data_IF_111662552415
#
_entry.id   IF_111662552415
#
_cell.length_a   1.000
_cell.length_b   1.000
_cell.length_c   1.000
_cell.angle_alpha   90.00
_cell.angle_beta   90.00
_cell.angle_gamma   90.00
#
_symmetry.space_group_name_H-M   'P 1'
#
loop_
_entity.id
_entity.type
_entity.pdbx_description
1 polymer ?
#
# COMPACT_ATOMS: atom_id res chain seq x y z
N UNK A 1 -2.78 64.59 -28.66
CA UNK A 1 -4.47 64.16 -28.69
C UNK A 1 -4.49 63.07 -27.93
N UNK A 2 -5.67 62.58 -27.29
CA UNK A 2 -5.73 61.60 -25.97
C UNK A 2 -7.00 60.52 -26.27
N UNK A 3 -7.17 59.26 -27.77
CA UNK A 3 -8.35 58.78 -27.58
C UNK A 3 -7.85 57.28 -28.18
N UNK A 4 -7.70 56.50 -26.99
CA UNK A 4 -7.58 55.20 -27.16
C UNK A 4 -6.68 54.41 -25.95
N UNK A 5 -7.46 54.72 -24.79
CA UNK A 5 -7.18 53.86 -23.55
C UNK A 5 -8.62 53.36 -23.04
N UNK A 6 -9.27 53.27 -23.42
CA UNK A 6 -10.73 52.65 -23.47
C UNK A 6 -11.49 51.44 -23.78
N UNK A 7 -10.48 50.42 -23.97
CA UNK A 7 -11.09 49.02 -24.48
C UNK A 7 -10.64 47.87 -24.14
N UNK A 8 -9.62 47.92 -22.44
CA UNK A 8 -9.05 46.30 -22.40
C UNK A 8 -8.73 46.85 -20.18
N UNK A 9 -10.00 46.83 -19.90
CA UNK A 9 -10.63 46.86 -18.52
C UNK A 9 -11.45 46.04 -18.26
N UNK A 10 -12.06 45.60 -19.34
CA UNK A 10 -13.65 44.75 -18.97
C UNK A 10 -13.60 42.96 -19.09
N UNK A 11 -12.67 42.05 -19.35
CA UNK A 11 -12.22 41.02 -19.49
C UNK A 11 -11.80 40.43 -18.16
N UNK A 12 -11.32 41.33 -17.15
CA UNK A 12 -10.27 40.17 -16.01
C UNK A 12 -11.64 40.44 -14.55
N UNK A 13 -12.61 40.88 -14.39
CA UNK A 13 -13.46 40.24 -12.72
C UNK A 13 -14.20 39.42 -13.13
N UNK A 14 -14.06 38.65 -14.49
CA UNK A 14 -15.59 37.15 -14.18
C UNK A 14 -15.06 35.93 -13.53
N UNK A 15 -13.63 35.80 -12.93
CA UNK A 15 -13.08 34.60 -12.80
C UNK A 15 -12.77 34.64 -11.27
N UNK A 16 -13.09 35.11 -10.49
CA UNK A 16 -13.10 35.88 -9.01
C UNK A 16 -14.30 35.43 -7.72
N UNK A 17 -15.73 35.10 -8.04
CA UNK A 17 -16.46 34.68 -7.42
C UNK A 17 -17.32 33.63 -7.48
N UNK A 18 -16.44 32.32 -7.27
CA UNK A 18 -17.02 31.35 -6.54
C UNK A 18 -16.27 30.82 -5.56
N UNK A 19 -15.59 31.38 -4.54
CA UNK A 19 -15.55 31.01 -3.27
C UNK A 19 -15.58 31.66 -2.14
N UNK A 20 -16.94 31.20 -2.40
CA UNK A 20 -17.79 31.44 -0.61
C UNK A 20 -18.25 30.22 -0.02
N UNK A 21 -17.42 30.22 1.16
CA UNK A 21 -17.82 28.48 1.75
C UNK A 21 -18.73 29.03 2.99
N UNK A 22 -19.67 28.90 2.21
CA UNK A 22 -20.70 28.98 4.29
C UNK A 22 -20.03 28.20 5.04
N UNK A 23 -19.72 28.56 6.52
CA UNK A 23 -19.66 28.05 7.59
C UNK A 23 -20.57 27.46 8.05
N UNK A 24 -21.35 26.25 7.89
CA UNK A 24 -22.44 25.39 9.04
C UNK A 24 -21.49 25.61 10.44
N UNK A 25 -22.17 26.37 11.57
CA UNK A 25 -22.83 26.17 12.53
C UNK A 25 -22.76 24.62 13.30
N UNK A 26 -22.39 23.98 13.30
CA UNK A 26 -23.02 23.00 14.49
C UNK A 26 -22.38 22.79 15.45
N UNK A 27 -23.57 23.36 17.12
CA UNK A 27 -23.67 23.81 18.15
C UNK A 27 -24.53 22.97 18.09
N UNK A 28 -24.00 22.44 19.96
CA UNK A 28 -24.99 21.57 20.99
C UNK A 28 -25.21 20.19 20.53
N UNK A 29 -25.38 19.19 21.55
CA UNK A 29 -25.75 18.49 22.44
C UNK A 29 -25.12 17.63 22.83
N UNK A 30 -25.06 17.91 24.54
CA UNK A 30 -24.54 17.26 25.54
C UNK A 30 -25.51 15.92 25.54
N UNK A 31 -24.96 14.65 25.87
CA UNK A 31 -26.17 13.85 26.72
C UNK A 31 -25.01 12.53 26.90
N UNK A 32 -24.78 12.62 28.51
CA UNK A 32 -24.25 11.81 29.25
C UNK A 32 -25.20 10.54 29.72
N UNK A 33 -24.92 9.66 29.88
CA UNK A 33 -25.37 8.52 30.98
C UNK A 33 -26.25 7.32 30.58
N UNK A 34 -25.47 6.27 30.87
CA UNK A 34 -26.00 4.99 31.12
C UNK A 34 -26.57 3.98 30.42
N UNK A 35 -26.29 2.75 30.43
CA UNK A 35 -26.37 1.56 30.30
C UNK A 35 -26.09 0.96 31.79
N UNK A 36 -26.64 -0.25 32.44
CA UNK A 36 -27.49 -1.52 31.35
C UNK A 36 -28.60 -2.14 32.74
N UNK A 37 -28.84 -2.92 32.03
CA UNK A 37 -29.95 -3.97 32.34
C UNK A 37 -31.15 -3.57 32.73
N UNK A 38 -32.27 -4.63 32.23
CA UNK A 38 -32.74 -5.78 32.36
C UNK A 38 -34.72 -5.81 31.95
N UNK A 39 -34.56 -7.21 31.75
CA UNK A 39 -36.26 -7.45 31.33
C UNK A 39 -36.60 -7.64 30.05
N UNK A 40 -36.32 -8.84 29.27
CA UNK A 40 -37.20 -9.23 28.54
C UNK A 40 -38.54 -10.00 29.49
N UNK A 41 -39.65 -9.86 28.90
CA UNK A 41 -40.53 -11.36 28.35
C UNK A 41 -41.45 -11.69 26.60
N UNK A 42 -41.17 -11.87 26.17
CA UNK A 42 -42.80 -12.92 25.72
C UNK A 42 -43.70 -12.33 24.88
N UNK A 43 -43.74 -12.69 23.42
CA UNK A 43 -44.85 -13.02 22.07
C UNK A 43 -45.96 -12.89 22.50
N UNK A 44 -47.15 -13.44 21.60
CA UNK A 44 -46.89 -13.39 20.14
C UNK A 44 -48.57 -12.41 19.24
N UNK A 45 -48.75 -13.26 18.01
CA UNK A 45 -49.79 -12.32 17.29
C UNK A 45 -49.18 -11.74 16.55
N UNK A 46 -49.38 -11.68 15.04
CA UNK A 46 -49.91 -12.31 13.51
C UNK A 46 -51.34 -11.45 13.15
N UNK A 47 -50.76 -11.42 11.77
CA UNK A 47 -51.52 -11.28 10.54
C UNK A 47 -51.39 -10.15 9.36
N UNK A 48 -51.44 -10.32 8.11
CA UNK A 48 -51.76 -9.13 6.96
C UNK A 48 -50.86 -8.71 6.66
N UNK A 49 -50.26 -8.60 5.21
CA UNK A 49 -50.84 -8.29 4.45
C UNK A 49 -50.56 -7.08 3.63
N UNK A 50 -50.02 -6.75 2.34
CA UNK A 50 -50.21 -5.72 1.23
C UNK A 50 -49.67 -5.39 0.14
N UNK A 51 -49.73 -5.92 -0.91
CA UNK A 51 -49.55 -5.95 -1.85
C UNK A 51 -49.97 -3.84 -2.90
N UNK A 52 -49.02 -3.72 -3.18
CA UNK A 52 -49.49 -2.34 -3.95
C UNK A 52 -47.91 -2.28 -4.28
N UNK A 53 -47.63 -2.11 -6.29
CA UNK A 53 -48.29 -2.04 -7.34
C UNK A 53 -47.93 -0.70 -7.69
N UNK A 54 -47.08 0.03 -8.34
CA UNK A 54 -47.48 0.76 -9.45
C UNK A 54 -47.15 2.66 -9.22
N UNK A 55 -47.44 3.58 -10.38
CA UNK A 55 -46.30 3.72 -11.61
C UNK A 55 -46.36 4.60 -11.76
N UNK A 56 -45.27 5.43 -12.92
CA UNK A 56 -44.93 5.99 -13.93
C UNK A 56 -44.50 7.40 -14.12
N UNK A 57 -43.66 8.20 -14.10
CA UNK A 57 -44.18 9.63 -14.99
C UNK A 57 -43.18 10.81 -14.56
N UNK A 58 -42.51 11.33 -15.99
CA UNK A 58 -41.94 12.72 -16.06
C UNK A 58 -40.16 12.63 -15.67
N UNK A 59 -39.90 12.72 -17.40
CA UNK A 59 -40.02 13.25 -17.87
C UNK A 59 -39.28 15.02 -18.40
N UNK A 60 -38.26 15.35 -17.92
CA UNK A 60 -37.78 16.51 -18.54
C UNK A 60 -36.70 16.76 -18.83
N UNK A 61 -36.10 16.86 -19.84
CA UNK A 61 -34.87 17.96 -20.65
C UNK A 61 -33.98 17.95 -20.21
N UNK A 62 -33.23 17.51 -21.15
CA UNK A 62 -31.64 17.91 -21.43
C UNK A 62 -31.31 19.46 -21.05
N UNK A 63 -30.45 19.74 -20.66
CA UNK A 63 -29.10 20.57 -20.87
C UNK A 63 -28.49 21.40 -20.14
N UNK A 64 -27.29 21.15 -19.70
CA UNK A 64 -25.60 21.62 -19.83
C UNK A 64 -24.39 20.47 -19.72
N UNK A 65 -23.99 20.78 -20.54
CA UNK A 65 -22.90 19.59 -20.48
C UNK A 65 -21.82 20.34 -21.51
N UNK A 66 -21.00 21.68 -20.36
CA UNK A 66 -20.30 22.46 -20.91
C UNK A 66 -18.80 21.12 -21.21
N UNK A 67 -18.62 20.52 -22.22
CA UNK A 67 -17.88 19.86 -22.42
C UNK A 67 -16.53 20.35 -22.41
N UNK A 68 -15.90 21.05 -21.70
CA UNK A 68 -14.24 21.45 -21.99
C UNK A 68 -13.90 20.15 -22.58
N UNK A 69 -13.08 20.53 -23.65
CA UNK A 69 -12.58 19.37 -24.99
C UNK A 69 -11.38 19.30 -23.99
N UNK A 70 -10.80 18.56 -22.79
CA UNK A 70 -9.42 17.93 -22.69
C UNK A 70 -9.30 17.05 -24.05
N UNK A 71 -8.04 17.33 -24.79
CA UNK A 71 -7.77 17.00 -25.82
C UNK A 71 -7.49 15.52 -25.55
N UNK A 72 -8.54 14.60 -26.56
CA UNK A 72 -8.67 13.10 -25.72
C UNK A 72 -6.97 12.27 -26.18
N UNK A 73 -6.33 13.44 -26.61
CA UNK A 73 -4.41 12.89 -26.45
C UNK A 73 -3.93 12.77 -25.35
N UNK A 74 -4.05 14.34 -24.56
CA UNK A 74 -3.84 14.96 -23.42
C UNK A 74 -3.87 14.03 -21.92
N UNK A 75 -5.84 13.50 -22.44
CA UNK A 75 -5.85 12.13 -21.36
C UNK A 75 -5.72 11.18 -21.71
N UNK A 76 -5.35 10.46 -22.55
CA UNK A 76 -4.46 9.45 -22.83
C UNK A 76 -3.28 9.52 -22.44
N UNK A 77 -2.15 10.45 -23.00
CA UNK A 77 -0.74 10.74 -21.96
C UNK A 77 -1.04 10.44 -20.82
N UNK A 78 -1.95 11.39 -20.36
CA UNK A 78 -2.06 10.94 -18.29
C UNK A 78 -2.96 10.45 -17.70
N UNK A 79 -3.21 8.84 -18.58
CA UNK A 79 -3.87 7.87 -18.40
C UNK A 79 -2.47 6.67 -18.74
N UNK A 80 -1.85 7.02 -19.40
CA UNK A 80 -0.37 6.29 -19.89
C UNK A 80 0.79 6.46 -18.77
N UNK A 81 0.57 8.00 -18.43
CA UNK A 81 1.72 8.17 -17.27
C UNK A 81 1.52 7.69 -16.14
N UNK A 82 0.11 7.78 -16.07
CA UNK A 82 -0.90 6.75 -14.41
C UNK A 82 -0.97 5.55 -14.37
N UNK A 83 -0.39 4.37 -15.04
CA UNK A 83 -0.35 2.63 -15.40
C UNK A 83 1.04 2.64 -14.59
N UNK A 84 2.37 3.41 -14.50
CA UNK A 84 3.86 3.25 -13.86
C UNK A 84 3.43 4.15 -12.54
N UNK A 85 3.35 3.35 -11.24
CA UNK A 85 3.33 3.74 -9.85
C UNK A 85 5.04 4.52 -9.70
N UNK A 86 5.09 5.56 -9.47
CA UNK A 86 6.51 6.16 -9.20
C UNK A 86 6.02 5.64 -7.67
N UNK A 87 8.52 5.31 -7.80
CA UNK A 87 8.87 5.28 -6.60
C UNK A 87 7.85 5.91 -4.77
N UNK A 88 7.93 6.95 -5.37
CA UNK A 88 7.36 8.35 -3.92
C UNK A 88 5.69 7.99 -3.38
N UNK A 89 4.93 7.29 -4.77
CA UNK A 89 4.12 6.88 -4.89
C UNK A 89 3.43 5.31 -4.18
N UNK A 90 4.62 4.71 -4.60
CA UNK A 90 4.73 3.14 -4.02
C UNK A 90 5.09 3.35 -2.73
N UNK A 91 5.82 4.19 -2.21
CA UNK A 91 6.46 4.00 -0.68
C UNK A 91 5.41 4.53 0.18
N UNK A 92 4.40 5.83 -0.54
CA UNK A 92 3.97 6.34 0.65
C UNK A 92 2.60 5.47 0.67
N UNK A 93 1.97 4.96 -0.48
CA UNK A 93 1.36 3.83 -0.27
C UNK A 93 1.31 2.31 0.45
N UNK A 94 2.56 2.25 0.78
CA UNK A 94 3.34 1.50 1.59
C UNK A 94 3.58 1.88 2.85
N UNK A 95 3.86 2.68 3.20
CA UNK A 95 4.44 3.27 4.11
C UNK A 95 3.36 4.65 5.25
N UNK A 96 2.61 4.82 4.11
CA UNK A 96 1.56 5.84 5.00
C UNK A 96 2.43 7.68 4.77
N UNK A 97 3.42 7.20 4.48
CA UNK A 97 4.76 8.75 4.70
C UNK A 97 5.49 8.89 3.21
N UNK A 98 5.82 9.90 3.02
CA UNK A 98 6.65 10.18 1.80
C UNK A 98 8.22 9.82 2.34
N UNK A 99 8.55 9.35 1.11
CA UNK A 99 10.34 9.30 1.52
C UNK A 99 10.67 10.75 2.07
N UNK A 100 11.99 9.96 2.83
CA UNK A 100 12.50 11.37 3.62
C UNK A 100 12.25 11.72 4.65
N UNK A 101 10.74 10.92 5.11
CA UNK A 101 9.84 11.75 6.38
C UNK A 101 10.46 10.79 8.09
N UNK A 102 10.49 11.35 8.62
CA UNK A 102 11.01 11.09 9.79
C UNK A 102 10.78 9.60 10.64
N UNK A 103 9.39 9.63 10.36
CA UNK A 103 8.29 8.53 10.71
C UNK A 103 7.92 7.07 9.99
N UNK A 104 9.29 6.98 8.67
CA UNK A 104 9.21 6.33 7.66
C UNK A 104 9.70 5.06 7.87
N UNK A 105 11.33 4.86 8.81
CA UNK A 105 11.61 3.92 9.37
C UNK A 105 10.56 2.92 10.48
N UNK A 106 10.16 3.89 11.44
CA UNK A 106 9.57 3.23 12.79
C UNK A 106 8.30 2.63 11.52
N UNK A 107 7.56 3.29 11.24
CA UNK A 107 6.25 2.77 10.16
C UNK A 107 6.28 1.37 9.53
N UNK A 108 7.56 1.58 8.57
CA UNK A 108 8.16 -0.05 8.03
C UNK A 108 8.23 -0.81 8.79
N UNK A 109 9.12 -0.65 9.97
CA UNK A 109 9.48 -1.95 11.22
C UNK A 109 8.00 -1.78 12.08
N UNK A 110 7.22 -1.03 12.28
CA UNK A 110 5.82 -1.31 12.78
C UNK A 110 5.01 -2.65 12.27
N UNK A 111 5.06 -2.20 10.57
CA UNK A 111 4.03 -2.53 9.27
C UNK A 111 4.53 -3.96 9.60
N UNK A 112 5.87 -4.21 9.36
CA UNK A 112 6.36 -5.32 8.80
C UNK A 112 6.34 -6.98 9.85
N UNK A 113 7.03 -6.08 10.76
CA UNK A 113 6.92 -7.25 12.24
C UNK A 113 5.94 -7.46 12.33
N UNK A 114 4.48 -6.59 12.58
CA UNK A 114 2.91 -7.13 12.57
C UNK A 114 2.66 -7.47 11.27
N UNK A 115 2.86 -7.93 10.76
CA UNK A 115 2.71 -8.82 9.14
C UNK A 115 1.88 -9.84 9.66
N UNK A 116 0.52 -10.19 8.97
CA UNK A 116 0.06 -10.85 8.65
C UNK A 116 0.73 -12.56 8.45
N UNK A 117 1.41 -11.94 7.60
CA UNK A 117 2.55 -13.46 7.14
C UNK A 117 3.75 -13.25 7.12
N UNK A 118 4.68 -13.50 6.45
CA UNK A 118 6.10 -14.05 6.41
C UNK A 118 6.27 -12.81 4.97
N UNK A 119 5.65 -13.20 4.18
CA UNK A 119 5.52 -13.29 2.77
C UNK A 119 4.91 -11.23 2.43
N UNK A 120 4.38 -10.57 3.33
CA UNK A 120 3.62 -9.62 3.55
C UNK A 120 4.88 -9.00 4.73
N UNK A 121 5.47 -9.24 5.21
CA UNK A 121 6.79 -8.72 5.73
C UNK A 121 7.66 -7.83 4.85
N UNK A 122 8.07 -8.85 4.01
CA UNK A 122 8.90 -8.46 3.26
C UNK A 122 8.34 -6.88 2.11
N UNK A 123 6.86 -6.67 2.07
CA UNK A 123 6.25 -5.88 1.18
C UNK A 123 6.86 -4.63 2.26
N UNK A 124 6.64 -4.68 3.18
CA UNK A 124 6.70 -3.73 4.60
C UNK A 124 8.27 -3.22 4.65
N UNK A 125 9.10 -4.44 4.45
CA UNK A 125 10.54 -3.95 5.53
C UNK A 125 11.54 -2.73 4.73
N UNK A 126 11.74 -2.64 3.81
CA UNK A 126 12.08 -1.74 2.82
C UNK A 126 11.01 -1.59 1.19
N UNK A 127 10.53 -0.71 1.17
CA UNK A 127 9.80 -0.46 0.19
C UNK A 127 10.41 0.17 -1.30
N UNK A 128 11.99 1.11 -0.39
CA UNK A 128 12.48 1.14 -1.48
C UNK A 128 13.11 0.02 -2.37
N UNK A 129 14.23 -0.48 -1.60
CA UNK A 129 14.30 -1.98 -2.00
C UNK A 129 13.49 -2.96 -2.86
N UNK A 130 12.41 -2.72 -2.56
CA UNK A 130 11.42 -3.56 -2.98
C UNK A 130 11.20 -3.39 -4.61
N UNK A 131 10.76 -2.06 -4.47
CA UNK A 131 10.09 -1.42 -5.95
C UNK A 131 11.37 -1.79 -6.86
N UNK A 132 12.73 -1.76 -6.71
CA UNK A 132 14.09 -1.90 -7.66
C UNK A 132 13.98 -3.33 -7.45
N UNK A 133 13.83 -4.14 -7.35
CA UNK A 133 14.33 -5.78 -7.23
C UNK A 133 12.42 -5.78 -7.67
N UNK A 134 11.74 -5.46 -7.41
CA UNK A 134 10.71 -6.18 -8.04
C UNK A 134 10.34 -5.53 -9.43
N UNK A 135 11.16 -4.08 -9.80
CA UNK A 135 11.26 -3.83 -11.38
C UNK A 135 11.82 -4.16 -12.18
N UNK A 136 13.04 -4.66 -11.33
CA UNK A 136 14.22 -4.84 -12.14
C UNK A 136 14.84 -5.98 -12.07
N UNK A 137 14.86 -6.94 -11.45
CA UNK A 137 14.63 -8.21 -11.04
C UNK A 137 14.01 -9.08 -11.37
N UNK A 138 12.90 -8.86 -10.47
CA UNK A 138 11.78 -9.94 -10.32
C UNK A 138 10.82 -10.15 -11.82
N UNK A 139 10.51 -8.79 -12.15
CA UNK A 139 9.68 -8.67 -13.17
C UNK A 139 10.29 -9.64 -14.48
N UNK A 140 11.91 -9.34 -15.09
CA UNK A 140 12.64 -9.80 -16.05
C UNK A 140 12.52 -11.75 -15.47
N UNK A 141 13.04 -11.58 -14.51
CA UNK A 141 13.17 -13.14 -13.96
C UNK A 141 11.39 -13.80 -14.19
N UNK A 142 10.55 -13.48 -14.09
CA UNK A 142 9.31 -14.38 -13.85
C UNK A 142 8.74 -14.66 -15.02
N UNK A 143 9.46 -13.53 -16.38
CA UNK A 143 9.05 -13.77 -17.84
C UNK A 143 10.15 -15.25 -18.45
N UNK A 144 10.89 -15.73 -17.59
CA UNK A 144 11.32 -17.09 -17.75
C UNK A 144 10.90 -18.43 -16.76
N UNK A 145 11.50 -17.56 -15.38
CA UNK A 145 10.88 -18.70 -14.59
C UNK A 145 9.68 -18.76 -13.59
N UNK A 146 8.83 -19.75 -13.02
CA UNK A 146 7.90 -19.92 -12.27
C UNK A 146 8.15 -18.82 -11.18
N UNK A 147 6.69 -18.10 -11.12
CA UNK A 147 6.95 -16.88 -10.17
C UNK A 147 7.51 -17.46 -8.39
N UNK A 148 7.56 -18.77 -7.96
CA UNK A 148 8.04 -18.78 -6.89
C UNK A 148 9.91 -19.51 -6.91
N UNK A 149 10.21 -19.62 -7.90
CA UNK A 149 11.81 -19.58 -8.57
C UNK A 149 12.28 -17.96 -8.67
N UNK A 150 11.47 -17.37 -9.65
CA UNK A 150 11.73 -15.74 -9.44
C UNK A 150 12.29 -14.96 -8.26
N UNK A 151 11.00 -15.39 -7.21
CA UNK A 151 11.16 -14.89 -6.23
C UNK A 151 12.50 -15.08 -5.41
N UNK A 152 13.08 -16.36 -5.35
CA UNK A 152 13.76 -16.80 -4.61
C UNK A 152 15.33 -16.24 -5.38
N UNK A 153 15.61 -16.03 -7.06
CA UNK A 153 16.40 -15.75 -7.17
C UNK A 153 16.56 -14.32 -6.89
N UNK A 154 15.18 -13.67 -7.19
CA UNK A 154 15.25 -12.23 -6.74
C UNK A 154 16.01 -11.94 -4.79
N UNK A 155 16.00 -12.55 -3.62
CA UNK A 155 16.29 -12.71 -2.81
C UNK A 155 17.68 -13.05 -2.83
N UNK A 156 17.99 -14.18 -3.58
CA UNK A 156 19.76 -14.57 -3.64
C UNK A 156 20.37 -12.93 -4.04
N UNK A 157 20.06 -12.45 -5.28
CA UNK A 157 20.24 -11.30 -6.17
C UNK A 157 20.91 -10.05 -5.10
N UNK A 158 19.61 -9.82 -3.97
CA UNK A 158 19.85 -8.79 -2.80
C UNK A 158 20.57 -9.25 -1.82
N UNK A 159 20.86 -10.76 -1.47
CA UNK A 159 22.13 -11.29 -0.92
C UNK A 159 23.17 -10.88 -1.25
N UNK A 160 23.32 -11.39 -2.78
CA UNK A 160 24.78 -11.17 -3.44
C UNK A 160 25.22 -9.53 -3.40
N UNK A 161 23.97 -8.53 -3.83
CA UNK A 161 24.42 -7.19 -3.54
C UNK A 161 24.77 -6.98 -1.61
N UNK A 162 24.42 -7.41 -1.03
CA UNK A 162 24.81 -7.18 0.32
C UNK A 162 26.51 -7.46 0.62
N UNK A 163 26.69 -9.01 -0.01
CA UNK A 163 27.90 -9.80 0.11
C UNK A 163 29.17 -8.54 -0.68
N UNK A 164 28.56 -7.95 -1.59
CA UNK A 164 29.35 -7.51 -2.79
C UNK A 164 29.82 -5.92 -1.33
N UNK A 165 28.69 -5.27 -1.17
CA UNK A 165 28.85 -4.21 -0.45
C UNK A 165 29.97 -4.69 0.92
N UNK A 166 29.79 -5.71 1.73
CA UNK A 166 30.85 -5.91 2.94
C UNK A 166 32.17 -6.23 2.06
N UNK A 167 32.75 -7.36 1.35
CA UNK A 167 33.31 -7.71 0.55
C UNK A 167 34.22 -6.99 -0.05
N UNK A 168 33.47 -5.04 -0.56
CA UNK A 168 34.44 -3.95 -0.86
C UNK A 168 34.68 -3.39 0.53
N UNK A 169 34.02 -3.26 1.61
CA UNK A 169 34.90 -2.43 2.37
C UNK A 169 35.45 -3.50 4.07
N UNK A 170 35.54 -4.67 3.94
CA UNK A 170 36.26 -5.75 3.85
C UNK A 170 37.50 -6.15 3.38
N UNK A 171 37.24 -6.04 2.57
CA UNK A 171 38.54 -6.50 1.45
C UNK A 171 38.46 -8.72 1.65
N UNK A 172 37.47 -9.10 1.83
CA UNK A 172 37.21 -10.46 1.77
C UNK A 172 36.12 -11.12 1.41
N UNK A 173 35.94 -12.01 0.37
CA UNK A 173 34.85 -12.36 -0.35
C UNK A 173 34.17 -13.39 1.02
N UNK A 174 32.75 -12.93 1.14
CA UNK A 174 31.96 -13.96 2.20
C UNK A 174 30.27 -13.59 1.46
N UNK A 175 29.81 -15.12 1.47
CA UNK A 175 28.36 -15.13 0.75
C UNK A 175 27.92 -15.21 1.98
N UNK A 176 27.84 -14.86 3.28
CA UNK A 176 26.67 -15.20 4.43
C UNK A 176 25.68 -14.41 4.05
N UNK A 177 25.44 -13.17 3.22
CA UNK A 177 23.74 -12.40 3.13
C UNK A 177 23.20 -13.15 2.10
N UNK A 178 24.40 -13.66 0.77
CA UNK A 178 23.41 -14.68 -0.32
C UNK A 178 23.23 -16.12 0.41
N UNK A 179 23.59 -17.02 1.43
CA UNK A 179 22.56 -17.99 1.98
C UNK A 179 21.86 -17.61 2.54
N UNK A 180 21.98 -16.50 3.46
CA UNK A 180 20.60 -16.40 4.45
C UNK A 180 19.51 -15.87 3.62
N UNK A 181 19.67 -14.75 2.77
CA UNK A 181 18.95 -14.16 1.76
C UNK A 181 17.87 -15.31 1.32
N UNK A 182 19.11 -16.74 0.45
CA UNK A 182 18.34 -17.58 0.26
C UNK A 182 17.33 -18.65 0.99
N UNK A 183 17.42 -18.79 2.13
CA UNK A 183 16.69 -19.22 3.04
C UNK A 183 15.30 -18.50 3.59
N UNK A 184 15.49 -17.40 3.89
CA UNK A 184 14.53 -15.94 3.76
C UNK A 184 13.88 -16.08 2.64
N UNK A 185 14.07 -16.44 1.65
CA UNK A 185 13.59 -16.42 0.01
C UNK A 185 12.47 -17.42 0.05
N UNK A 186 13.35 -19.05 0.45
CA UNK A 186 12.71 -20.46 0.46
C UNK A 186 11.47 -20.05 1.56
N UNK A 187 11.26 -18.99 2.84
CA UNK A 187 10.49 -18.96 3.34
C UNK A 187 9.40 -18.43 3.06
N UNK A 188 9.47 -17.75 2.50
CA UNK A 188 8.67 -16.52 1.85
C UNK A 188 7.97 -17.10 0.70
N UNK A 189 8.59 -18.06 0.19
CA UNK A 189 8.01 -19.30 -1.16
C UNK A 189 7.20 -19.84 -0.30
N UNK A 190 7.58 -20.42 0.68
CA UNK A 190 6.44 -21.45 1.36
C UNK A 190 5.65 -20.83 2.06
N UNK A 191 5.65 -19.66 2.92
CA UNK A 191 4.52 -19.02 3.51
C UNK A 191 3.86 -18.22 2.11
N UNK A 192 3.82 -18.30 1.23
CA UNK A 192 2.96 -17.76 0.02
C UNK A 192 2.01 -19.05 -0.80
N UNK A 193 2.73 -20.39 -0.24
CA UNK A 193 1.84 -21.66 -0.29
C UNK A 193 1.17 -22.24 0.26
N UNK A 194 1.25 -21.76 2.02
CA UNK A 194 0.86 -22.15 3.04
C UNK A 194 -0.55 -21.39 3.24
N UNK A 195 -0.39 -20.12 2.28
CA UNK A 195 -2.01 -18.98 2.62
C UNK A 195 -2.43 -18.71 4.30
N UNK A 196 -1.54 -19.46 5.47
CA UNK A 196 -1.92 -18.87 6.65
C UNK A 196 -2.05 -17.26 6.55
N UNK A 197 -2.77 -16.67 7.36
CA UNK A 197 -3.27 -15.26 8.02
C UNK A 197 -3.38 -15.52 9.18
N UNK A 198 -2.27 -14.57 9.79
CA UNK A 198 -2.69 -13.96 11.88
C UNK A 198 -3.03 -12.63 11.46
N UNK A 199 -3.89 -12.15 10.39
CA UNK A 199 -4.61 -10.83 10.83
C UNK A 199 -5.81 -11.11 12.12
N UNK A 200 -6.52 -12.10 12.43
CA UNK A 200 -7.07 -11.77 13.58
C UNK A 200 -6.25 -12.00 15.05
N UNK A 201 -4.86 -12.00 15.05
CA UNK A 201 -4.00 -12.32 15.84
C UNK A 201 -3.28 -11.18 16.60
N UNK A 202 -3.24 -10.65 18.19
CA UNK A 202 -2.89 -9.79 18.34
C UNK A 202 -1.22 -9.48 17.79
N UNK A 203 -1.30 -8.15 17.61
CA UNK A 203 0.26 -7.63 17.04
C UNK A 203 1.31 -8.31 17.51
N UNK A 204 1.22 -8.58 18.99
CA UNK A 204 2.50 -9.27 19.34
C UNK A 204 2.57 -11.00 18.97
N UNK A 205 1.75 -10.83 19.03
CA UNK A 205 1.64 -12.88 18.40
C UNK A 205 2.53 -12.53 16.71
N UNK A 206 1.86 -11.81 15.66
CA UNK A 206 2.37 -11.25 14.95
C UNK A 206 3.84 -11.06 14.44
N UNK A 207 4.20 -10.20 15.39
CA UNK A 207 5.99 -10.11 15.82
C UNK A 207 6.75 -11.27 16.23
N UNK A 208 5.90 -12.07 17.18
CA UNK A 208 7.11 -13.23 17.60
C UNK A 208 6.98 -14.53 16.48
N UNK A 209 5.93 -14.40 15.46
CA UNK A 209 5.94 -15.31 14.71
C UNK A 209 6.80 -15.04 13.37
N UNK A 210 6.79 -13.55 12.93
CA UNK A 210 8.00 -13.32 11.46
C UNK A 210 9.40 -13.02 12.42
N UNK A 211 9.73 -12.97 13.44
CA UNK A 211 11.24 -12.79 14.11
C UNK A 211 11.39 -14.60 14.00
N UNK A 212 10.24 -15.49 14.70
CA UNK A 212 11.03 -16.69 14.58
C UNK A 212 11.74 -17.14 13.34
N UNK A 213 10.64 -17.20 12.54
CA UNK A 213 11.38 -17.70 11.24
C UNK A 213 12.60 -16.88 10.86
N UNK A 214 12.70 -15.15 11.00
CA UNK A 214 14.25 -14.58 10.50
C UNK A 214 14.91 -15.56 11.85
N UNK A 215 14.79 -15.46 12.70
CA UNK A 215 15.78 -16.28 13.60
C UNK A 215 16.03 -17.71 13.19
N UNK A 216 15.33 -18.49 12.51
CA UNK A 216 15.32 -19.47 12.38
C UNK A 216 16.34 -19.57 11.24
N UNK A 217 15.91 -18.96 9.63
CA UNK A 217 16.85 -18.56 8.92
C UNK A 217 18.20 -18.18 9.31
N UNK A 218 18.52 -16.97 10.24
CA UNK A 218 19.48 -16.79 10.53
C UNK A 218 20.52 -17.82 11.34
N UNK A 219 19.97 -18.89 12.16
CA UNK A 219 20.46 -19.92 12.94
C UNK A 219 20.97 -20.95 12.04
N UNK A 220 19.92 -21.47 11.38
CA UNK A 220 20.24 -22.33 9.44
C UNK A 220 21.85 -21.36 9.08
N UNK A 221 21.30 -20.20 8.49
CA UNK A 221 22.96 -19.89 7.88
C UNK A 221 24.02 -19.74 8.82
N UNK A 222 24.30 -19.69 9.97
CA UNK A 222 25.38 -19.61 10.84
C UNK A 222 25.68 -21.08 10.65
N UNK A 223 24.62 -22.19 10.77
CA UNK A 223 25.02 -23.54 10.97
C UNK A 223 25.70 -24.21 9.42
N UNK A 224 25.21 -23.46 8.42
CA UNK A 224 25.21 -23.89 7.38
C UNK A 224 27.07 -23.21 7.21
N UNK A 225 27.35 -22.13 7.61
CA UNK A 225 28.78 -21.41 7.36
C UNK A 225 29.56 -21.81 8.24
N UNK A 226 29.25 -23.05 9.63
CA UNK A 226 30.00 -23.66 10.38
C UNK A 226 30.64 -24.71 9.57
N UNK A 227 29.28 -25.72 8.88
CA UNK A 227 29.86 -26.62 7.68
C UNK A 227 30.84 -26.10 6.56
N UNK A 228 30.48 -25.37 5.73
CA UNK A 228 30.70 -25.28 4.38
C UNK A 228 31.65 -24.31 4.51
N UNK A 229 32.31 -23.21 5.37
CA UNK A 229 33.13 -21.79 5.85
C UNK A 229 32.90 -20.99 4.41
N UNK A 230 31.93 -20.36 4.19
CA UNK A 230 31.57 -19.49 3.12
C UNK A 230 31.99 -17.88 3.93
N UNK A 231 33.11 -18.06 4.39
CA UNK A 231 33.27 -16.66 5.32
C UNK A 231 34.67 -16.66 5.63
#
# INVERSE_FOLDING_TARGET
MPLLKASLSHLGERCQRQREFTPIHRKVLKSNTSTPIVKQPSQPLILHEALATRPVSAFVRFTNKSFCTTNSSDAAIQNLNHTRMNLGDYVKKKNGVPIGHSKSLGNNLYRSLGAKNFATFWTFWNPIFGYYLGTKIFKPLKKVFPIGIALILTFIFCGLIHDLVTTLIRGKLSLFFAVWFLLMGISVAVSKKLTYDLSNQKWILRVLANISIITFCLIGTIYLNTILGFY
#
